data_IF_635663353763
#
_entry.id   IF_635663353763
#
_cell.length_a   1.000
_cell.length_b   1.000
_cell.length_c   1.000
_cell.angle_alpha   90.00
_cell.angle_beta   90.00
_cell.angle_gamma   90.00
#
_symmetry.space_group_name_H-M   'P 1'
#
loop_
_entity.id
_entity.type
_entity.pdbx_description
1 polymer ?
#
# COMPACT_ATOMS: atom_id res chain seq x y z
N UNK A 1 8.21 -13.01 1.42
CA UNK A 1 7.23 -12.91 2.28
C UNK A 1 6.99 -13.68 1.79
N UNK A 2 7.22 -14.00 1.36
CA UNK A 2 7.08 -15.17 1.08
C UNK A 2 5.57 -15.38 1.31
N UNK A 3 5.63 -15.77 1.64
CA UNK A 3 4.27 -17.08 1.61
C UNK A 3 2.96 -16.17 1.57
N UNK A 4 2.90 -15.00 0.51
CA UNK A 4 2.10 -14.48 0.07
C UNK A 4 0.93 -15.61 -0.69
N UNK A 5 1.57 -16.93 -1.04
CA UNK A 5 0.21 -17.70 -1.27
C UNK A 5 -0.39 -18.43 0.18
N UNK A 6 -0.06 -18.36 1.16
CA UNK A 6 -0.43 -18.59 2.45
C UNK A 6 -1.93 -17.31 2.52
N UNK A 7 -1.13 -16.73 2.26
CA UNK A 7 -2.50 -15.19 2.10
C UNK A 7 -3.85 -15.61 2.03
N UNK A 8 -3.97 -16.45 0.93
CA UNK A 8 -4.98 -16.54 0.42
C UNK A 8 -5.93 -17.15 1.05
N UNK A 9 -5.76 -17.72 2.01
CA UNK A 9 -6.58 -18.02 2.66
C UNK A 9 -6.76 -17.73 3.68
N UNK A 10 -5.88 -16.71 4.43
CA UNK A 10 -6.55 -16.10 5.77
C UNK A 10 -6.96 -14.67 5.15
N UNK A 11 -7.89 -14.21 4.48
CA UNK A 11 -8.27 -13.47 3.54
C UNK A 11 -8.42 -12.11 4.36
N UNK A 12 -9.27 -12.43 4.98
CA UNK A 12 -9.30 -10.94 5.93
C UNK A 12 -8.13 -9.90 6.38
N UNK A 13 -7.65 -10.77 7.31
CA UNK A 13 -6.14 -10.15 7.71
C UNK A 13 -5.77 -9.98 6.64
N UNK A 14 -5.51 -10.73 5.69
CA UNK A 14 -4.00 -10.37 4.20
C UNK A 14 -5.13 -8.97 4.11
N UNK A 15 -5.92 -8.86 3.40
CA UNK A 15 -6.66 -7.98 3.03
C UNK A 15 -6.02 -6.39 4.00
N UNK A 16 -6.29 -6.53 4.62
CA UNK A 16 -6.18 -5.18 5.66
C UNK A 16 -4.27 -5.04 5.37
N UNK A 17 -3.73 -5.83 5.32
CA UNK A 17 -1.73 -5.51 5.13
C UNK A 17 -1.84 -5.73 4.32
N UNK A 18 -2.18 -5.79 3.37
CA UNK A 18 -1.97 -5.49 1.53
C UNK A 18 -2.65 -4.66 1.57
N UNK A 19 -3.34 -4.03 2.11
CA UNK A 19 -3.72 -2.80 1.32
C UNK A 19 -3.28 -1.50 2.02
N UNK A 20 -2.44 -1.78 3.22
CA UNK A 20 -1.78 -1.36 3.89
C UNK A 20 -0.14 -1.33 3.84
N UNK A 21 -0.08 -1.84 2.90
CA UNK A 21 1.57 -1.98 1.86
C UNK A 21 1.13 -1.68 0.46
N UNK A 22 -0.30 -1.72 -0.03
CA UNK A 22 -0.43 -0.92 -0.91
C UNK A 22 -0.48 0.62 -0.68
N UNK A 23 -0.79 0.97 0.21
CA UNK A 23 -0.87 2.46 0.72
C UNK A 23 0.21 3.05 0.97
N UNK A 24 1.73 2.14 1.23
CA UNK A 24 2.36 3.08 1.16
C UNK A 24 3.26 3.08 0.24
N UNK A 25 2.99 2.12 -0.71
CA UNK A 25 4.06 2.19 -1.88
C UNK A 25 3.33 3.72 -2.84
N UNK A 26 1.86 3.71 -2.52
CA UNK A 26 0.97 4.64 -3.16
C UNK A 26 1.64 6.13 -3.07
N UNK A 27 2.02 6.20 -1.56
CA UNK A 27 2.24 7.75 -0.81
C UNK A 27 3.73 7.68 -1.22
N UNK A 28 4.87 6.70 -1.37
CA UNK A 28 6.14 7.31 -1.90
C UNK A 28 5.98 7.29 -3.39
N UNK A 29 5.46 6.51 -4.23
CA UNK A 29 6.07 6.30 -5.68
C UNK A 29 4.66 6.71 -6.31
N UNK A 30 3.40 6.94 -5.90
CA UNK A 30 2.55 7.11 -6.49
C UNK A 30 2.51 8.34 -7.61
N UNK A 31 3.15 9.35 -7.29
CA UNK A 31 3.21 10.34 -8.27
C UNK A 31 4.09 10.07 -9.98
N UNK A 32 4.35 8.71 -9.56
CA UNK A 32 5.11 8.70 -11.02
C UNK A 32 3.98 7.83 -11.76
N UNK A 33 2.81 7.66 -11.34
CA UNK A 33 1.77 6.84 -11.86
C UNK A 33 1.73 8.20 -12.64
N UNK A 34 0.09 7.78 -13.83
CA UNK A 34 -0.17 9.09 -14.68
C UNK A 34 -1.24 9.51 -13.83
N UNK A 35 -2.19 10.13 -14.24
CA UNK A 35 -3.44 10.78 -13.52
C UNK A 35 -4.57 9.80 -13.68
N UNK A 36 -4.69 9.16 -14.89
CA UNK A 36 -5.98 8.14 -15.13
C UNK A 36 -5.07 7.08 -14.05
N UNK A 37 -4.24 6.22 -13.65
CA UNK A 37 -3.83 5.51 -12.66
C UNK A 37 -4.02 5.42 -11.37
N UNK A 38 -3.62 6.73 -11.05
CA UNK A 38 -3.54 7.24 -9.96
C UNK A 38 -4.98 8.06 -9.58
N UNK A 39 -5.80 7.62 -10.06
CA UNK A 39 -7.29 7.70 -10.12
C UNK A 39 -7.84 6.39 -9.74
N UNK A 40 -7.87 5.11 -10.86
CA UNK A 40 -8.48 4.43 -10.01
C UNK A 40 -7.55 3.70 -9.06
N UNK A 41 -6.07 3.33 -8.80
CA UNK A 41 -5.41 3.35 -7.98
C UNK A 41 -6.04 3.32 -6.65
N UNK A 42 -6.34 5.20 -6.55
CA UNK A 42 -6.64 5.28 -5.08
C UNK A 42 -8.37 5.01 -4.84
N UNK A 43 -8.93 4.68 -5.75
CA UNK A 43 -10.11 4.48 -5.73
C UNK A 43 -10.47 2.48 -5.59
N UNK A 44 -9.26 2.21 -5.81
CA UNK A 44 -9.45 0.70 -5.18
C UNK A 44 -8.47 0.86 -3.47
N UNK A 45 -7.67 1.60 -3.56
CA UNK A 45 -6.93 1.23 -2.23
C UNK A 45 -7.17 1.95 -1.40
N UNK A 46 -7.91 3.73 -1.48
CA UNK A 46 -7.97 4.08 -0.15
C UNK A 46 -9.81 4.63 -0.08
N UNK A 47 -10.54 4.42 -0.72
CA UNK A 47 -11.79 4.54 -1.34
C UNK A 47 -12.98 3.17 -1.32
N UNK A 48 -12.29 1.99 -1.10
CA UNK A 48 -12.61 0.62 -1.21
C UNK A 48 -13.86 0.30 -2.08
N UNK A 49 -13.23 0.89 -3.17
CA UNK A 49 -14.43 0.98 -4.01
C UNK A 49 -14.33 -0.63 -5.00
N UNK A 50 -15.27 -1.29 -5.43
CA UNK A 50 -15.13 -2.68 -6.32
C UNK A 50 -14.37 -2.39 -7.42
N UNK A 51 -14.34 -3.48 -8.16
CA UNK A 51 -13.94 -3.56 -10.03
C UNK A 51 -14.96 -2.89 -10.09
N UNK A 52 -16.29 -3.17 -10.20
CA UNK A 52 -17.33 -2.99 -10.95
C UNK A 52 -17.45 -1.33 -10.71
N UNK A 53 -17.29 -0.77 -9.54
CA UNK A 53 -17.89 0.29 -9.37
C UNK A 53 -16.97 1.62 -9.67
N UNK A 54 -15.83 0.76 -10.27
CA UNK A 54 -14.53 1.79 -10.83
C UNK A 54 -14.69 1.19 -12.34
N UNK A 55 -14.70 0.50 -12.60
CA UNK A 55 -15.62 0.27 -14.26
C UNK A 55 -16.79 1.02 -14.53
N UNK A 56 -17.79 1.10 -13.58
CA UNK A 56 -18.76 1.82 -14.00
C UNK A 56 -18.48 3.45 -13.98
N UNK A 57 -17.40 3.93 -13.25
CA UNK A 57 -17.13 5.43 -13.48
C UNK A 57 -16.24 6.03 -14.69
N UNK A 58 -15.27 4.74 -14.54
CA UNK A 58 -14.42 5.52 -15.50
C UNK A 58 -14.62 4.85 -17.24
N UNK A 59 -15.72 4.00 -17.22
CA UNK A 59 -15.89 3.54 -18.62
C UNK A 59 -15.41 2.93 -18.89
N UNK A 60 -14.86 1.35 -18.35
CA UNK A 60 -14.14 0.55 -19.38
C UNK A 60 -14.62 -0.55 -18.09
N UNK A 61 -14.05 -1.99 -18.52
CA UNK A 61 -14.34 -2.75 -18.00
C UNK A 61 -13.91 -3.54 -16.71
N UNK A 62 -14.69 -4.43 -16.08
CA UNK A 62 -13.69 -4.83 -14.82
C UNK A 62 -12.32 -5.09 -15.01
N UNK A 63 -12.42 -6.39 -16.05
CA UNK A 63 -11.03 -6.93 -16.46
C UNK A 63 -10.15 -5.61 -16.50
N UNK A 64 -10.04 -4.34 -17.45
CA UNK A 64 -9.70 -3.48 -17.42
C UNK A 64 -9.08 -2.80 -16.45
N UNK A 65 -9.79 -2.58 -15.12
CA UNK A 65 -10.05 -2.32 -13.73
C UNK A 65 -8.49 -3.07 -13.38
N UNK A 66 -9.31 -4.15 -13.23
CA UNK A 66 -8.17 -5.15 -12.58
C UNK A 66 -6.45 -5.30 -13.22
N UNK A 67 -6.86 -5.23 -14.42
CA UNK A 67 -5.34 -5.03 -15.40
C UNK A 67 -4.34 -3.84 -14.89
N UNK A 68 -5.38 -3.14 -14.74
CA UNK A 68 -4.79 -1.66 -14.65
C UNK A 68 -4.28 -1.69 -13.12
N UNK A 69 -4.92 -2.00 -12.09
CA UNK A 69 -4.65 -1.82 -10.72
C UNK A 69 -3.17 -3.01 -10.56
N UNK A 70 -3.45 -4.48 -11.25
CA UNK A 70 -1.74 -4.75 -11.20
C UNK A 70 -1.07 -4.20 -11.90
N UNK A 71 -0.64 -3.44 -12.64
CA UNK A 71 0.22 -3.39 -13.34
C UNK A 71 0.64 -2.16 -12.40
N UNK A 72 0.10 -0.94 -12.08
CA UNK A 72 0.18 -0.15 -10.99
C UNK A 72 1.00 -0.67 -9.85
N UNK A 73 0.18 -1.96 -9.46
CA UNK A 73 0.89 -1.93 -8.18
C UNK A 73 2.56 -2.55 -8.30
N UNK A 74 2.58 -3.51 -9.53
CA UNK A 74 3.40 -4.29 -9.86
C UNK A 74 4.35 -2.69 -9.84
N UNK A 75 4.53 -2.07 -10.94
CA UNK A 75 5.04 -0.53 -11.39
C UNK A 75 5.73 -0.21 -9.78
N UNK A 76 4.80 -0.06 -8.74
CA UNK A 76 4.90 0.40 -7.36
C UNK A 76 5.68 -0.14 -6.64
N UNK A 77 5.54 -1.24 -6.79
CA UNK A 77 6.59 -2.60 -6.05
C UNK A 77 7.99 -2.32 -6.59
N UNK A 78 7.86 -2.72 -8.14
CA UNK A 78 9.63 -2.76 -8.41
C UNK A 78 9.94 -1.49 -8.34
N UNK A 79 9.40 0.13 -7.93
CA UNK A 79 10.17 1.07 -7.43
C UNK A 79 11.08 0.79 -6.15
N UNK A 80 10.29 0.09 -5.46
CA UNK A 80 10.48 -0.25 -4.01
C UNK A 80 11.55 -1.15 -3.71
N UNK A 81 11.64 -1.83 -5.20
CA UNK A 81 13.05 -2.86 -5.11
C UNK A 81 13.66 -2.23 -5.35
N UNK A 82 13.86 -1.33 -5.93
CA UNK A 82 15.08 -0.27 -6.36
C UNK A 82 15.58 0.29 -5.65
N UNK A 83 14.54 1.47 -5.14
CA UNK A 83 15.10 2.09 -4.27
C UNK A 83 14.45 2.04 -2.50
N UNK A 84 13.89 1.26 -1.91
CA UNK A 84 14.00 0.87 -0.87
C UNK A 84 13.33 1.68 0.19
N UNK A 85 12.42 2.98 -0.05
CA UNK A 85 12.10 4.30 0.63
C UNK A 85 10.84 4.05 1.67
N UNK A 86 10.33 2.81 1.46
CA UNK A 86 9.19 2.75 2.26
C UNK A 86 10.16 1.56 3.22
N UNK A 87 10.79 0.62 3.20
CA UNK A 87 11.35 -0.39 3.97
C UNK A 87 12.09 0.91 4.87
N UNK A 88 13.07 1.68 4.04
CA UNK A 88 13.87 2.86 5.44
C UNK A 88 12.61 3.65 5.79
N UNK A 89 11.69 4.24 5.13
CA UNK A 89 10.56 5.07 5.64
C UNK A 89 10.11 4.20 7.48
N UNK A 90 9.88 2.89 7.12
CA UNK A 90 9.36 2.18 8.33
C UNK A 90 10.05 1.93 9.67
N UNK A 91 11.47 1.20 8.90
CA UNK A 91 12.72 0.99 9.58
C UNK A 91 12.89 2.54 11.07
N UNK A 92 12.86 3.58 10.32
CA UNK A 92 13.03 4.88 10.92
C UNK A 92 11.62 4.86 11.91
N UNK A 93 10.74 4.61 11.44
CA UNK A 93 9.55 5.39 11.89
C UNK A 93 9.76 4.04 13.52
N UNK A 94 10.21 2.90 13.31
CA UNK A 94 10.15 1.75 14.04
C UNK A 94 11.32 2.54 15.56
N UNK A 95 12.47 3.20 14.71
CA UNK A 95 13.71 3.34 15.96
C UNK A 95 12.82 4.85 16.83
N UNK A 96 12.12 5.59 15.60
CA UNK A 96 11.80 6.76 16.45
C UNK A 96 10.08 6.22 17.59
N UNK A 97 9.66 5.04 16.96
CA UNK A 97 8.87 4.63 18.36
C UNK A 97 9.57 4.16 19.14
N UNK A 98 10.80 3.33 18.71
CA UNK A 98 11.25 3.14 20.56
C UNK A 98 11.47 3.67 21.02
N UNK A 99 12.66 5.18 20.23
CA UNK A 99 13.28 5.81 21.07
C UNK A 99 12.06 6.78 21.86
N UNK A 100 11.05 7.24 21.67
CA UNK A 100 10.13 8.21 22.37
C UNK A 100 9.67 6.83 23.20
N UNK A 101 9.32 5.60 23.44
CA UNK A 101 9.10 4.67 24.45
C UNK A 101 9.81 4.64 25.93
N UNK A 102 11.24 4.35 25.10
CA UNK A 102 12.48 4.89 26.30
C UNK A 102 12.34 5.98 26.59
N UNK A 103 12.25 7.06 26.13
CA UNK A 103 12.39 8.51 26.14
C UNK A 103 11.52 8.74 27.67
N UNK A 104 9.98 8.20 27.42
CA UNK A 104 8.94 8.18 27.86
C UNK A 104 9.18 7.63 29.56
N UNK A 105 9.46 6.29 29.61
CA UNK A 105 9.99 5.44 30.53
C UNK A 105 10.69 6.15 31.09
N UNK A 106 11.61 6.81 30.20
CA UNK A 106 12.72 7.52 31.48
C UNK A 106 12.45 8.60 32.34
N UNK A 107 11.62 9.31 31.43
CA UNK A 107 10.88 10.84 32.69
C UNK A 107 9.97 10.27 33.02
N UNK A 108 9.12 9.25 33.57
CA UNK A 108 8.37 9.02 34.64
C UNK A 108 8.95 8.72 35.91
N UNK A 109 8.48 9.32 36.19
CA UNK A 109 9.10 9.66 37.44
C UNK A 109 8.47 8.67 38.48
N UNK A 110 8.33 8.07 38.62
CA UNK A 110 8.21 7.45 39.49
C UNK A 110 7.42 7.43 39.77
#
# INVERSE_FOLDING_TARGET
>A
MTPCFLYGKVSKVIDVEEKLQQAYLYDFYGELLNEHQRRIYEDFVFNDLSLGEIAGEEGITRQGVADMIKRCGKKLSDYEKKLHLVEKFLSVKQDVEEIHRLFVTSTSPE
#
